data_IF_094930285448
#
_entry.id   IF_094930285448
#
_cell.length_a   1.000
_cell.length_b   1.000
_cell.length_c   1.000
_cell.angle_alpha   90.00
_cell.angle_beta   90.00
_cell.angle_gamma   90.00
#
_symmetry.space_group_name_H-M   'P 1'
#
loop_
_entity.id
_entity.type
_entity.pdbx_description
1 polymer ?
#
# COMPACT_ATOMS: atom_id res chain seq x y z
N UNK A 1 -11.54 2.65 -15.39
CA UNK A 1 -10.74 2.03 -14.37
C UNK A 1 -10.10 3.52 -14.29
N UNK A 2 -9.92 4.14 -12.86
CA UNK A 2 -9.30 5.11 -11.94
C UNK A 2 -8.30 5.69 -12.81
N UNK A 3 -7.36 4.76 -13.74
CA UNK A 3 -6.16 5.55 -14.37
C UNK A 3 -6.30 6.78 -14.99
N UNK A 4 -6.79 6.59 -16.22
CA UNK A 4 -7.04 7.74 -17.08
C UNK A 4 -8.25 9.09 -16.49
N UNK A 5 -8.24 8.91 -15.84
CA UNK A 5 -9.23 9.87 -14.70
C UNK A 5 -7.87 10.74 -14.05
N UNK A 6 -7.32 10.17 -13.89
CA UNK A 6 -6.13 11.06 -13.05
C UNK A 6 -5.43 11.84 -13.39
N UNK A 7 -5.55 12.69 -13.92
CA UNK A 7 -5.12 14.13 -14.51
C UNK A 7 -5.03 15.10 -13.38
N UNK A 8 -4.16 15.88 -13.22
CA UNK A 8 -3.22 17.03 -12.13
C UNK A 8 -4.41 17.41 -11.52
N UNK A 9 -5.23 18.29 -12.80
CA UNK A 9 -6.52 18.75 -11.41
C UNK A 9 -7.69 17.60 -11.02
N UNK A 10 -7.81 16.38 -11.07
CA UNK A 10 -8.89 15.26 -10.59
C UNK A 10 -8.30 15.09 -9.81
N UNK A 11 -7.25 14.82 -9.59
CA UNK A 11 -6.31 14.03 -9.03
C UNK A 11 -6.58 13.90 -7.35
N UNK A 12 -6.75 14.94 -6.81
CA UNK A 12 -6.94 15.12 -5.33
C UNK A 12 -8.51 14.56 -5.22
N UNK A 13 -9.53 14.66 -5.92
CA UNK A 13 -10.98 14.14 -5.86
C UNK A 13 -10.75 12.66 -5.64
N UNK A 14 -9.77 11.99 -6.82
CA UNK A 14 -9.89 10.54 -7.21
C UNK A 14 -9.69 10.02 -6.02
N UNK A 15 -8.18 10.47 -5.50
CA UNK A 15 -7.76 9.89 -4.25
C UNK A 15 -8.66 10.08 -3.16
N UNK A 16 -9.20 11.05 -3.06
CA UNK A 16 -10.06 11.07 -1.75
C UNK A 16 -11.30 9.78 -1.71
N UNK A 17 -11.74 9.41 -3.10
CA UNK A 17 -12.62 8.79 -3.11
C UNK A 17 -12.34 7.23 -2.82
N UNK A 18 -11.04 7.26 -3.73
CA UNK A 18 -10.18 5.47 -3.30
C UNK A 18 -9.96 5.93 -1.87
N UNK A 19 -9.78 6.41 -0.97
CA UNK A 19 -9.15 6.90 0.45
C UNK A 19 -10.84 6.30 1.25
N UNK A 20 -12.06 6.82 0.85
CA UNK A 20 -13.37 6.45 1.35
C UNK A 20 -13.38 4.63 1.03
N UNK A 21 -13.39 4.39 -0.26
CA UNK A 21 -13.34 3.07 -0.15
C UNK A 21 -12.29 2.05 1.04
N UNK A 22 -11.20 2.49 0.53
CA UNK A 22 -9.72 1.80 1.46
C UNK A 22 -10.31 1.99 3.06
N UNK A 23 -11.01 2.80 3.65
CA UNK A 23 -11.51 3.12 4.79
C UNK A 23 -12.24 2.07 5.20
N UNK A 24 -13.58 2.13 4.27
CA UNK A 24 -14.44 0.92 3.96
C UNK A 24 -13.85 -0.51 3.97
N UNK A 25 -12.67 -0.92 3.57
CA UNK A 25 -12.37 -2.31 3.50
C UNK A 25 -11.38 -2.45 4.85
N UNK A 26 -10.63 -1.84 5.34
CA UNK A 26 -10.26 -1.33 6.76
C UNK A 26 -10.52 -1.60 7.89
N UNK A 27 -12.21 -1.40 7.54
CA UNK A 27 -13.39 -1.26 8.78
C UNK A 27 -13.78 -2.88 8.53
N UNK A 28 -13.87 -3.71 7.75
CA UNK A 28 -14.37 -4.84 7.74
C UNK A 28 -14.08 -5.77 8.51
N UNK A 29 -14.68 -6.62 9.12
CA UNK A 29 -14.32 -8.17 10.05
C UNK A 29 -14.05 -8.97 9.41
N UNK A 30 -12.75 -9.33 9.90
CA UNK A 30 -12.42 -10.55 10.20
C UNK A 30 -12.22 -11.80 10.68
N UNK A 31 -13.22 -11.79 11.54
CA UNK A 31 -13.48 -12.75 12.20
C UNK A 31 -14.39 -14.04 10.99
N UNK A 32 -13.72 -15.19 11.09
CA UNK A 32 -14.08 -16.05 10.22
C UNK A 32 -14.11 -15.77 8.40
N UNK A 33 -13.41 -14.87 8.19
CA UNK A 33 -13.17 -14.42 6.76
C UNK A 33 -12.20 -15.55 6.33
N UNK A 34 -11.29 -16.52 7.12
CA UNK A 34 -10.45 -17.56 6.48
C UNK A 34 -9.07 -16.96 5.78
N UNK A 35 -9.30 -15.83 5.64
CA UNK A 35 -8.33 -14.80 5.04
C UNK A 35 -6.55 -15.33 5.31
N UNK A 36 -5.63 -15.56 4.84
CA UNK A 36 -3.97 -15.32 5.37
C UNK A 36 -3.38 -14.53 5.87
N UNK A 37 -2.83 -14.55 6.50
CA UNK A 37 -1.67 -13.27 7.18
C UNK A 37 -0.68 -12.78 6.78
N UNK A 38 -0.69 -11.66 6.07
CA UNK A 38 0.55 -10.99 5.82
C UNK A 38 1.51 -11.04 6.40
N UNK A 39 2.00 -11.80 6.77
CA UNK A 39 3.60 -12.46 7.69
C UNK A 39 4.57 -12.11 7.24
N UNK A 40 5.86 -12.64 8.19
CA UNK A 40 6.97 -12.00 7.63
C UNK A 40 7.32 -13.03 6.33
N UNK A 41 6.71 -14.36 6.71
CA UNK A 41 6.84 -15.87 5.24
C UNK A 41 6.84 -14.73 3.66
N UNK A 42 5.04 -14.32 3.71
CA UNK A 42 4.96 -13.50 2.57
C UNK A 42 5.72 -12.24 2.33
N UNK A 43 6.11 -11.36 3.34
CA UNK A 43 6.68 -9.96 3.07
C UNK A 43 8.05 -10.40 2.67
N UNK A 44 8.80 -11.33 2.92
CA UNK A 44 10.16 -11.75 2.86
C UNK A 44 9.75 -12.52 1.02
N UNK A 45 9.09 -13.36 1.42
CA UNK A 45 9.38 -13.85 -0.19
C UNK A 45 8.48 -12.58 -1.82
N UNK A 46 7.81 -11.28 -0.93
CA UNK A 46 7.65 -10.55 -2.04
C UNK A 46 8.95 -9.33 -1.95
N UNK A 47 9.78 -8.99 -0.86
CA UNK A 47 11.29 -8.49 -0.97
C UNK A 47 11.86 -9.05 -1.50
N UNK A 48 11.74 -10.05 -2.12
CA UNK A 48 12.89 -10.79 -2.84
C UNK A 48 13.10 -10.79 -4.01
N UNK A 49 11.99 -10.42 -4.16
CA UNK A 49 11.52 -10.25 -6.04
C UNK A 49 12.29 -8.80 -6.64
N UNK A 50 12.94 -7.88 -5.51
CA UNK A 50 13.22 -6.83 -5.63
C UNK A 50 15.24 -6.99 -6.65
N UNK A 51 16.27 -8.27 -5.32
CA UNK A 51 16.87 -8.20 -6.09
C UNK A 51 17.16 -9.43 -6.93
N UNK A 52 16.10 -10.83 -6.97
CA UNK A 52 16.04 -11.56 -8.13
C UNK A 52 15.78 -11.14 -9.06
N UNK A 53 14.95 -10.67 -9.65
CA UNK A 53 14.00 -10.43 -10.54
C UNK A 53 14.13 -9.54 -11.21
N UNK A 54 14.38 -7.64 -10.37
CA UNK A 54 14.53 -6.69 -11.29
C UNK A 54 16.27 -6.26 -11.34
N UNK A 55 16.91 -6.31 -10.15
CA UNK A 55 18.54 -6.20 -10.04
C UNK A 55 19.26 -7.06 -10.99
N UNK A 56 19.00 -8.39 -11.02
CA UNK A 56 19.43 -9.50 -11.32
C UNK A 56 19.27 -10.24 -12.68
N UNK A 57 18.27 -10.20 -12.79
CA UNK A 57 17.84 -10.80 -14.21
C UNK A 57 17.12 -9.53 -14.96
N UNK A 58 16.57 -8.62 -14.68
CA UNK A 58 15.96 -7.74 -15.77
C UNK A 58 17.50 -6.44 -15.81
N UNK A 59 18.33 -6.41 -15.10
CA UNK A 59 19.52 -5.02 -14.74
C UNK A 59 20.37 -6.28 -15.46
N UNK A 60 20.35 -7.41 -14.97
CA UNK A 60 22.20 -7.85 -15.38
C UNK A 60 23.31 -7.77 -13.87
N UNK A 61 22.84 -7.02 -13.06
CA UNK A 61 23.43 -6.47 -11.77
C UNK A 61 23.63 -8.12 -11.33
N UNK A 62 25.19 -7.91 -10.62
CA UNK A 62 25.95 -8.94 -10.05
C UNK A 62 26.15 -8.56 -8.57
N UNK A 63 25.24 -8.27 -7.79
CA UNK A 63 25.16 -7.79 -6.40
C UNK A 63 26.13 -8.76 -5.42
N UNK A 64 27.28 -8.06 -4.56
CA UNK A 64 28.42 -8.45 -4.27
C UNK A 64 27.81 -8.93 -2.49
N UNK A 65 28.61 -9.24 -1.98
CA UNK A 65 28.29 -9.32 -0.35
C UNK A 65 28.14 -8.05 0.04
N UNK A 66 28.17 -7.15 0.20
CA UNK A 66 27.91 -6.29 0.77
C UNK A 66 26.53 -5.54 0.37
N UNK A 67 26.67 -5.66 -1.04
CA UNK A 67 25.20 -4.82 -1.44
C UNK A 67 24.54 -5.77 -0.82
N UNK A 68 24.10 -7.49 -1.18
CA UNK A 68 23.17 -8.06 -0.44
C UNK A 68 22.85 -7.85 0.73
N UNK A 69 24.05 -8.09 1.59
CA UNK A 69 24.36 -7.92 2.89
C UNK A 69 23.22 -5.93 3.29
N UNK A 70 23.75 -5.19 2.38
CA UNK A 70 22.50 -3.87 2.98
C UNK A 70 20.68 -4.11 2.02
N UNK A 71 20.86 -4.38 0.98
CA UNK A 71 19.03 -5.03 1.01
C UNK A 71 18.72 -5.81 2.21
N UNK A 72 19.60 -6.84 2.40
CA UNK A 72 18.96 -7.44 3.69
C UNK A 72 18.79 -7.11 4.73
N UNK A 73 19.29 -6.40 5.08
CA UNK A 73 19.57 -5.52 6.40
C UNK A 73 17.60 -4.23 6.25
N UNK A 74 17.62 -3.55 4.92
CA UNK A 74 16.46 -3.08 4.80
C UNK A 74 15.53 -3.77 4.60
N UNK A 75 15.97 -5.02 3.98
CA UNK A 75 14.27 -5.52 4.21
C UNK A 75 13.96 -6.31 5.44
N UNK A 76 14.49 -6.21 6.44
CA UNK A 76 14.15 -6.81 7.90
C UNK A 76 13.93 -5.40 8.72
N UNK A 77 14.45 -4.31 8.16
CA UNK A 77 13.86 -2.95 8.74
C UNK A 77 12.11 -2.71 8.68
N UNK A 78 12.40 -2.62 6.44
CA UNK A 78 10.35 -3.03 6.49
C UNK A 78 9.76 -4.18 6.85
N UNK A 79 10.27 -5.31 6.91
CA UNK A 79 9.56 -6.01 7.49
C UNK A 79 9.20 -6.00 9.36
N UNK A 80 10.07 -5.64 10.28
CA UNK A 80 9.82 -5.31 11.23
C UNK A 80 8.98 -4.25 11.13
N UNK A 81 8.98 -3.04 10.63
CA UNK A 81 7.83 -1.66 10.52
C UNK A 81 6.53 -1.90 9.90
N UNK A 82 6.54 -3.31 9.09
CA UNK A 82 5.03 -3.68 9.04
C UNK A 82 4.27 -4.82 9.41
N UNK A 83 5.42 -5.41 10.39
CA UNK A 83 4.56 -6.13 11.08
C UNK A 83 4.20 -5.82 12.80
N UNK A 84 4.69 -3.93 13.03
CA UNK A 84 4.16 -3.24 14.05
C UNK A 84 3.30 -2.47 14.02
N UNK A 85 2.63 -3.04 12.90
CA UNK A 85 1.17 -1.75 12.51
C UNK A 85 0.14 -2.90 12.85
N UNK A 86 -1.01 -2.07 13.18
CA UNK A 86 -2.64 -2.40 13.19
C UNK A 86 -2.92 -3.15 12.04
N UNK A 87 -3.87 -4.64 12.25
CA UNK A 87 -3.80 -5.19 10.71
C UNK A 87 -5.27 -4.88 10.50
N UNK A 88 -5.39 -5.03 9.23
CA UNK A 88 -6.76 -4.65 8.13
C UNK A 88 -6.72 -5.63 7.58
N UNK A 89 -7.76 -5.60 6.59
CA UNK A 89 -8.12 -6.25 5.30
C UNK A 89 -7.57 -5.74 4.43
N UNK A 90 -6.57 -6.43 3.92
CA UNK A 90 -5.64 -5.28 2.77
C UNK A 90 -5.78 -6.53 1.38
N UNK A 91 -5.86 -5.46 0.16
CA UNK A 91 -6.23 -6.21 -0.95
C UNK A 91 -4.93 -6.65 -1.88
N UNK A 92 -3.75 -6.01 -1.30
CA UNK A 92 -2.51 -6.77 -1.86
C UNK A 92 -2.22 -5.80 -3.32
N UNK A 93 -3.28 -5.27 -4.06
CA UNK A 93 -3.28 -4.77 -5.86
C UNK A 93 -4.17 -3.40 -5.48
N UNK A 94 -3.93 -2.63 -4.74
CA UNK A 94 -4.81 -1.40 -4.59
C UNK A 94 -4.14 -0.18 -5.44
N UNK A 95 -4.77 -0.48 -6.36
CA UNK A 95 -4.26 0.57 -7.33
C UNK A 95 -4.66 1.19 -8.00
N UNK A 96 -4.50 2.08 -8.88
CA UNK A 96 -5.42 3.12 -10.13
C UNK A 96 -6.03 2.04 -10.53
N UNK A 97 -5.17 1.10 -11.83
CA UNK A 97 -5.57 -0.08 -12.37
C UNK A 97 -7.33 -1.31 -12.34
N UNK A 98 -6.86 -1.31 -11.19
CA UNK A 98 -7.66 -2.33 -10.11
C UNK A 98 -8.78 -1.14 -9.60
N UNK A 99 -9.17 0.25 -9.69
CA UNK A 99 -10.03 1.11 -9.21
C UNK A 99 -11.32 1.17 -10.45
N UNK A 100 -12.05 1.30 -10.74
CA UNK A 100 -13.26 1.08 -11.60
C UNK A 100 -14.36 2.49 -11.18
N UNK A 101 -14.09 3.55 -12.00
CA UNK A 101 -15.32 4.64 -11.98
C UNK A 101 -16.69 4.14 -12.16
N UNK A 102 -17.66 3.81 -11.42
CA UNK A 102 -19.05 3.54 -12.20
C UNK A 102 -20.02 4.52 -12.33
N UNK A 103 -19.51 6.01 -11.26
CA UNK A 103 -20.24 6.87 -11.64
C UNK A 103 -19.29 8.46 -11.29
N UNK A 104 -19.71 9.43 -11.31
CA UNK A 104 -19.13 10.73 -11.01
C UNK A 104 -18.45 10.45 -9.05
N UNK A 105 -19.25 9.81 -8.47
CA UNK A 105 -19.20 9.89 -7.13
C UNK A 105 -18.75 8.14 -6.27
N UNK A 106 -18.96 7.48 -7.50
CA UNK A 106 -19.03 6.08 -7.00
C UNK A 106 -17.12 5.39 -7.55
N UNK A 107 -17.07 4.33 -6.87
CA UNK A 107 -15.46 3.60 -7.24
C UNK A 107 -16.30 1.92 -6.91
N UNK A 108 -15.89 1.10 -7.35
CA UNK A 108 -15.95 -0.95 -7.46
C UNK A 108 -14.09 -0.51 -7.74
N UNK A 109 -13.63 -1.32 -6.42
CA UNK A 109 -12.59 -2.25 -6.78
C UNK A 109 -13.22 -3.67 -6.91
N UNK A 110 -11.89 -4.15 -7.99
CA UNK A 110 -11.86 -5.79 -8.20
C UNK A 110 -10.55 -6.28 -7.94
N UNK A 111 -10.24 -7.84 -8.61
CA UNK A 111 -9.51 -8.49 -8.32
C UNK A 111 -8.93 -8.82 -6.51
N UNK A 112 -9.37 -9.17 -6.07
CA UNK A 112 -9.72 -9.00 -4.48
C UNK A 112 -9.31 -10.39 -3.97
N UNK A 113 -8.94 -11.40 -5.05
CA UNK A 113 -8.71 -13.04 -4.78
C UNK A 113 -7.32 -13.04 -3.83
N UNK A 114 -6.32 -12.37 -3.62
CA UNK A 114 -5.07 -12.56 -3.29
C UNK A 114 -5.02 -11.56 -1.67
N UNK A 115 -6.69 -11.35 -1.04
CA UNK A 115 -6.33 -10.31 0.13
C UNK A 115 -5.96 -11.11 1.21
N UNK A 116 -5.29 -10.21 1.73
CA UNK A 116 -5.00 -11.00 3.23
C UNK A 116 -5.14 -10.29 4.63
N UNK A 117 -4.74 -10.61 5.60
CA UNK A 117 -4.71 -9.84 6.48
C UNK A 117 -3.24 -8.97 7.21
N UNK A 118 -3.04 -7.55 7.08
CA UNK A 118 -1.58 -7.17 7.41
C UNK A 118 -1.82 -5.37 7.09
N UNK A 119 -0.56 -5.31 6.98
CA UNK A 119 -0.44 -3.95 7.33
C UNK A 119 -1.89 -2.77 7.25
N UNK A 120 -1.95 -1.69 8.11
CA UNK A 120 -2.59 -1.38 7.58
C UNK A 120 -2.49 0.54 6.65
N UNK A 121 -1.16 0.11 6.43
CA UNK A 121 -0.54 1.51 5.26
C UNK A 121 -0.42 0.96 3.96
N UNK A 122 -0.19 -0.36 3.87
CA UNK A 122 0.05 -1.61 2.69
C UNK A 122 -0.71 -0.98 1.41
N UNK A 123 -2.08 -0.85 1.67
CA UNK A 123 -2.75 -0.63 0.29
C UNK A 123 -2.85 0.91 0.00
N UNK A 124 -2.35 1.77 0.99
CA UNK A 124 -2.30 3.23 1.42
C UNK A 124 -1.11 3.57 -0.01
N UNK A 125 -0.09 2.70 0.60
CA UNK A 125 1.25 3.15 -0.58
C UNK A 125 0.97 2.29 -1.49
N UNK A 126 0.93 0.97 -2.05
CA UNK A 126 0.08 1.00 -3.13
C UNK A 126 -0.71 2.33 -3.94
N UNK A 127 -1.53 2.18 -3.86
CA UNK A 127 -2.56 3.50 -4.36
C UNK A 127 -1.23 4.50 -4.70
N UNK A 128 -0.93 5.38 -3.43
CA UNK A 128 0.46 6.37 -3.79
C UNK A 128 1.35 6.32 -4.13
N UNK A 129 1.81 4.90 -4.51
CA UNK A 129 3.58 4.58 -5.51
C UNK A 129 3.06 4.05 -6.34
N UNK A 130 1.82 4.04 -6.92
CA UNK A 130 1.43 3.24 -8.31
C UNK A 130 2.53 3.37 -9.29
N UNK A 131 2.82 2.02 -9.95
CA UNK A 131 4.02 2.20 -10.83
C UNK A 131 3.09 2.85 -12.34
N UNK A 132 1.89 3.03 -12.12
CA UNK A 132 1.40 3.81 -13.52
C UNK A 132 1.26 5.12 -13.34
N UNK A 133 1.46 5.31 -12.37
CA UNK A 133 1.68 7.15 -12.47
C UNK A 133 2.38 7.46 -11.08
N UNK A 134 3.11 8.93 -11.55
CA UNK A 134 3.94 9.36 -11.06
C UNK A 134 3.80 11.16 -10.09
N UNK A 135 3.50 10.93 -8.66
CA UNK A 135 3.01 12.23 -8.27
C UNK A 135 4.34 12.69 -7.54
N UNK A 136 4.47 14.06 -7.15
CA UNK A 136 5.26 15.42 -6.85
C UNK A 136 5.41 14.33 -5.02
N UNK A 137 6.83 14.16 -4.60
CA UNK A 137 6.89 13.82 -3.13
C UNK A 137 5.96 14.52 -2.08
N UNK A 138 6.09 15.67 -2.17
CA UNK A 138 5.25 16.20 -1.12
C UNK A 138 3.52 16.42 -1.50
N UNK A 139 2.82 15.88 -2.72
CA UNK A 139 1.83 15.79 -2.65
C UNK A 139 1.46 14.31 -1.99
N UNK A 140 2.45 13.62 -2.51
CA UNK A 140 2.31 11.95 -1.81
C UNK A 140 2.43 12.08 -0.80
N UNK A 141 3.25 12.57 0.20
CA UNK A 141 3.01 12.63 1.70
C UNK A 141 2.02 13.76 2.26
N UNK A 142 1.21 14.48 1.47
CA UNK A 142 -0.08 15.44 1.85
C UNK A 142 -0.94 14.60 1.61
N UNK A 143 -1.15 13.94 0.84
CA UNK A 143 -2.11 12.46 0.75
C UNK A 143 -2.16 12.08 1.86
N UNK A 144 -0.94 11.16 2.21
CA UNK A 144 -0.80 9.73 3.39
C UNK A 144 -1.23 10.54 4.52
N UNK A 145 -1.12 11.85 4.94
CA UNK A 145 -1.26 12.41 5.91
C UNK A 145 -2.86 12.81 6.12
N UNK A 146 -3.25 13.17 4.91
CA UNK A 146 -4.77 13.22 4.58
C UNK A 146 -5.54 12.25 4.98
N UNK A 147 -5.14 10.91 4.67
CA UNK A 147 -5.65 9.65 5.07
C UNK A 147 -5.32 8.87 6.41
N UNK A 148 -4.29 9.25 7.17
CA UNK A 148 -3.81 9.12 8.57
C UNK A 148 -4.73 9.94 9.35
N UNK A 149 -5.43 10.98 9.28
CA UNK A 149 -6.03 11.51 9.80
C UNK A 149 -7.80 11.14 9.80
N UNK A 150 -8.09 10.56 8.54
CA UNK A 150 -9.24 9.52 8.59
C UNK A 150 -9.25 8.48 9.14
N UNK A 151 -7.98 7.69 9.09
CA UNK A 151 -7.67 6.53 10.05
C UNK A 151 -8.02 6.95 11.62
N UNK A 152 -7.27 8.28 11.86
CA UNK A 152 -7.85 8.54 13.53
C UNK A 152 -8.88 9.46 13.74
N UNK A 153 -9.48 9.77 12.69
CA UNK A 153 -11.46 10.40 13.40
C UNK A 153 -12.33 9.00 13.13
N UNK A 154 -11.94 7.88 12.52
CA UNK A 154 -12.66 6.73 12.78
C UNK A 154 -12.52 6.07 13.37
N UNK A 155 -11.02 5.71 14.74
CA UNK A 155 -10.82 5.21 15.32
C UNK A 155 -10.12 3.84 14.87
N UNK A 156 -9.77 3.39 13.48
CA UNK A 156 -9.04 2.75 13.08
C UNK A 156 -6.91 2.77 13.71
N UNK A 157 -7.03 3.98 13.86
CA UNK A 157 -5.50 4.15 13.87
C UNK A 157 -5.39 4.96 15.58
N UNK A 158 -4.66 4.49 16.26
CA UNK A 158 -4.71 5.03 17.66
C UNK A 158 -3.22 5.59 17.97
N UNK A 159 -2.49 6.78 18.42
CA UNK A 159 -1.05 7.02 18.90
C UNK A 159 -0.06 7.34 18.06
N UNK A 160 -0.43 6.74 16.96
CA UNK A 160 0.82 7.01 15.56
C UNK A 160 1.18 8.63 15.48
N UNK A 161 1.87 8.97 15.35
CA UNK A 161 2.52 10.56 14.95
C UNK A 161 2.81 10.13 13.53
N UNK A 162 2.80 11.70 13.13
CA UNK A 162 2.84 12.13 11.37
C UNK A 162 4.45 11.14 11.12
N UNK A 163 5.17 11.62 11.54
CA UNK A 163 6.63 10.99 11.58
C UNK A 163 6.84 9.67 11.44
N UNK A 164 6.14 9.09 12.69
CA UNK A 164 5.67 7.25 12.59
C UNK A 164 5.32 6.77 11.54
N UNK A 165 4.00 7.57 11.10
CA UNK A 165 2.94 7.02 9.92
C UNK A 165 3.70 7.22 8.23
N UNK A 166 4.36 7.62 8.07
CA UNK A 166 5.36 8.48 7.20
C UNK A 166 7.05 7.64 6.80
N UNK A 167 7.49 6.99 8.26
CA UNK A 167 8.49 5.91 8.34
C UNK A 167 8.18 4.69 7.93
#
# INVERSE_FOLDING_TARGET
LLLPALTPEAAADCYHRAFDVLLHLNAAGLEGSGLGAYDRTLLTEELSRFPEWFAERLLGCRLDKTESGLIEALHQQLIGSALEQPTVLVHRDFHSRNLMLLSADELALIDFQDAVIGPVTYDLVSLLRDCYIQWPPAQVEAWALAYRERLLARGQLSGVSEETFLR
#
